data_IF_764665925253
#
_entry.id   IF_764665925253
#
_cell.length_a   1.000
_cell.length_b   1.000
_cell.length_c   1.000
_cell.angle_alpha   90.00
_cell.angle_beta   90.00
_cell.angle_gamma   90.00
#
_symmetry.space_group_name_H-M   'P 1'
#
loop_
_entity.id
_entity.type
_entity.pdbx_description
1 polymer ?
#
# COMPACT_ATOMS: atom_id res chain seq x y z
N UNK A 1 2.88 20.42 -7.97
CA UNK A 1 3.02 21.67 -9.08
C UNK A 1 2.70 23.25 -8.03
N UNK A 2 3.27 24.06 -8.30
CA UNK A 2 2.59 25.11 -7.69
C UNK A 2 2.65 26.18 -8.51
N UNK A 3 1.91 27.17 -8.77
CA UNK A 3 1.75 28.06 -9.78
C UNK A 3 3.19 29.17 -9.42
N UNK A 4 3.24 29.31 -8.62
CA UNK A 4 4.17 30.26 -7.89
C UNK A 4 5.92 29.96 -8.60
N UNK A 5 5.73 28.79 -8.34
CA UNK A 5 7.20 28.20 -8.77
C UNK A 5 7.53 28.40 -10.38
N UNK A 6 8.76 28.26 -10.33
CA UNK A 6 9.71 28.24 -11.71
C UNK A 6 8.84 27.67 -12.95
N UNK A 7 8.76 25.90 -12.55
CA UNK A 7 7.96 25.53 -13.39
C UNK A 7 6.70 25.79 -13.65
N UNK A 8 5.90 26.29 -12.58
CA UNK A 8 4.49 26.26 -12.56
C UNK A 8 4.17 27.71 -14.02
N UNK A 9 5.14 28.51 -13.19
CA UNK A 9 4.85 29.97 -14.33
C UNK A 9 4.85 29.49 -16.15
N UNK A 10 6.55 28.94 -16.15
CA UNK A 10 6.91 28.53 -17.68
C UNK A 10 5.28 27.54 -18.29
N UNK A 11 4.92 26.77 -17.55
CA UNK A 11 3.59 26.07 -17.71
C UNK A 11 2.31 26.86 -18.30
N UNK A 12 2.10 27.82 -17.29
CA UNK A 12 1.08 28.69 -17.33
C UNK A 12 1.56 29.57 -18.44
N UNK A 13 2.80 29.90 -18.69
CA UNK A 13 2.60 30.72 -20.14
C UNK A 13 2.61 30.06 -21.52
N UNK A 14 3.18 28.56 -21.20
CA UNK A 14 3.38 27.82 -22.34
C UNK A 14 2.03 27.12 -22.96
N UNK A 15 0.56 27.53 -21.78
CA UNK A 15 -0.38 26.69 -22.24
C UNK A 15 -1.64 28.18 -21.58
N UNK A 16 -1.40 29.25 -22.19
CA UNK A 16 -2.36 30.44 -21.65
C UNK A 16 -3.79 29.81 -22.18
N UNK A 17 -4.40 29.11 -22.76
CA UNK A 17 -5.38 28.51 -22.92
C UNK A 17 -5.87 27.56 -22.16
N UNK A 18 -5.06 27.38 -21.00
CA UNK A 18 -5.16 25.76 -20.30
C UNK A 18 -6.60 26.68 -19.54
N UNK A 19 -7.48 25.65 -19.56
CA UNK A 19 -8.84 25.81 -18.72
C UNK A 19 -8.53 25.73 -16.89
N UNK A 20 -6.91 24.90 -16.57
CA UNK A 20 -6.32 25.08 -15.28
C UNK A 20 -5.26 25.84 -15.20
N UNK A 21 -5.08 26.59 -14.60
CA UNK A 21 -4.07 28.12 -14.00
C UNK A 21 -3.47 27.66 -13.26
N UNK A 22 -4.61 27.58 -11.74
CA UNK A 22 -3.98 27.15 -10.83
C UNK A 22 -3.87 25.81 -10.20
N UNK A 23 -1.76 25.95 -10.20
CA UNK A 23 -1.63 24.59 -9.85
C UNK A 23 -1.21 25.17 -7.97
N UNK A 24 -1.88 24.22 -7.20
CA UNK A 24 -1.61 23.96 -5.70
C UNK A 24 -1.23 23.22 -5.40
N UNK A 25 -0.21 21.73 -5.72
CA UNK A 25 0.18 21.01 -5.42
C UNK A 25 2.09 21.70 -5.66
N UNK A 26 2.75 21.37 -4.51
CA UNK A 26 4.21 21.71 -4.89
C UNK A 26 4.75 21.19 -5.74
N UNK A 27 5.87 21.39 -6.49
CA UNK A 27 6.68 20.89 -7.59
C UNK A 27 7.42 19.30 -6.99
N UNK A 28 8.16 19.33 -5.85
CA UNK A 28 8.67 18.68 -5.16
C UNK A 28 8.04 18.74 -3.53
N UNK A 29 7.28 17.55 -2.84
CA UNK A 29 6.95 17.88 -1.57
C UNK A 29 7.41 16.43 -1.20
N UNK A 30 7.37 16.34 0.19
CA UNK A 30 7.83 15.62 1.01
C UNK A 30 6.71 15.84 2.39
N UNK A 31 5.93 14.45 2.41
CA UNK A 31 5.27 14.78 3.87
C UNK A 31 5.81 12.86 4.55
N UNK A 32 5.52 13.42 5.58
CA UNK A 32 5.45 12.54 6.93
C UNK A 32 4.16 12.50 7.36
N UNK A 33 3.92 11.44 7.81
CA UNK A 33 2.48 10.43 8.18
C UNK A 33 3.04 9.55 9.90
N UNK A 34 2.34 10.40 10.89
CA UNK A 34 2.53 9.65 12.17
C UNK A 34 1.01 8.61 12.15
N UNK A 35 1.30 7.20 12.09
CA UNK A 35 0.27 6.31 12.38
C UNK A 35 -0.30 6.10 13.78
N UNK A 36 -1.50 5.93 13.93
CA UNK A 36 -1.59 5.56 15.19
C UNK A 36 -0.69 4.45 16.00
N UNK A 37 -0.22 3.71 15.54
CA UNK A 37 0.66 2.67 15.99
C UNK A 37 1.94 2.65 16.11
N UNK A 38 2.30 4.42 16.02
CA UNK A 38 3.42 5.23 16.33
C UNK A 38 4.36 4.82 15.03
N UNK A 39 4.04 4.17 13.66
CA UNK A 39 4.91 4.19 12.92
C UNK A 39 5.22 5.12 11.94
N UNK A 40 6.46 5.63 11.38
CA UNK A 40 6.56 6.96 10.67
C UNK A 40 6.50 6.75 9.05
N UNK A 41 5.57 6.99 7.82
CA UNK A 41 5.59 6.97 6.53
C UNK A 41 6.02 8.33 6.19
N UNK A 42 7.25 7.99 5.36
CA UNK A 42 7.83 9.18 4.66
C UNK A 42 6.86 8.91 3.15
N UNK A 43 6.56 10.03 2.57
CA UNK A 43 6.36 10.50 0.82
C UNK A 43 6.67 11.16 0.25
N UNK A 44 7.33 11.10 -0.66
CA UNK A 44 7.92 12.43 -1.66
C UNK A 44 6.91 12.40 -3.25
N UNK A 45 6.65 13.31 -3.25
CA UNK A 45 5.48 13.68 -4.57
C UNK A 45 6.41 14.24 -5.25
N UNK A 46 7.36 13.70 -6.67
CA UNK A 46 8.51 14.97 -7.15
C UNK A 46 8.10 13.89 -9.06
N UNK A 47 7.54 14.60 -9.41
CA UNK A 47 6.77 14.38 -11.11
C UNK A 47 7.47 15.33 -12.29
N UNK A 48 7.89 16.50 -11.77
CA UNK A 48 8.47 17.58 -12.57
C UNK A 48 9.71 17.92 -12.39
N UNK A 49 10.62 17.08 -12.02
CA UNK A 49 12.16 17.86 -12.41
C UNK A 49 12.59 16.32 -12.92
N UNK A 50 13.73 16.49 -13.59
CA UNK A 50 14.81 15.65 -14.16
C UNK A 50 14.67 14.84 -12.72
N UNK A 51 14.97 13.56 -13.24
CA UNK A 51 15.33 12.56 -11.81
C UNK A 51 15.40 11.50 -12.51
N UNK A 52 16.23 10.29 -11.52
CA UNK A 52 16.30 9.21 -12.56
C UNK A 52 15.17 8.22 -12.18
N UNK A 53 14.12 7.32 -12.31
CA UNK A 53 12.97 7.00 -12.11
C UNK A 53 13.40 6.20 -10.74
N UNK A 54 12.51 6.61 -9.91
CA UNK A 54 12.80 6.66 -8.22
C UNK A 54 11.88 5.87 -7.76
N UNK A 55 10.97 5.61 -6.97
CA UNK A 55 9.74 5.59 -6.31
C UNK A 55 10.45 5.22 -4.19
N UNK A 56 11.69 5.50 -4.34
CA UNK A 56 12.18 5.74 -2.80
C UNK A 56 11.77 4.38 -1.91
N UNK A 57 11.57 2.74 -2.44
CA UNK A 57 10.67 2.33 -2.25
C UNK A 57 11.54 1.37 -1.14
N UNK A 58 11.30 2.06 0.47
CA UNK A 58 12.73 1.76 1.58
C UNK A 58 11.18 1.06 2.86
N UNK A 59 11.47 0.23 3.36
CA UNK A 59 10.94 -0.59 4.81
C UNK A 59 12.26 -0.39 5.70
N UNK A 60 12.09 0.56 6.89
CA UNK A 60 12.87 0.13 8.26
C UNK A 60 12.00 -0.59 9.05
N UNK A 61 12.86 -1.61 9.92
CA UNK A 61 12.33 -2.69 10.54
C UNK A 61 13.00 -2.06 11.77
N UNK A 62 12.91 -2.73 12.97
CA UNK A 62 13.56 -3.01 13.96
C UNK A 62 14.66 -4.47 13.94
N UNK A 63 14.17 -5.16 13.04
CA UNK A 63 14.80 -6.63 12.72
C UNK A 63 15.65 -6.51 11.51
N UNK A 64 15.50 -5.45 10.54
CA UNK A 64 16.05 -5.21 9.57
C UNK A 64 15.35 -4.15 8.07
N UNK A 65 15.94 -4.04 7.34
CA UNK A 65 15.89 -3.05 6.32
C UNK A 65 15.89 -3.86 5.37
N UNK A 66 15.23 -3.30 4.58
CA UNK A 66 14.62 -3.50 2.52
C UNK A 66 14.49 -2.11 1.88
N UNK A 67 15.02 -2.23 0.65
CA UNK A 67 15.27 -1.31 -0.07
C UNK A 67 15.19 -1.81 -1.65
N UNK A 68 14.73 -1.17 -2.21
CA UNK A 68 14.28 -1.99 -3.83
C UNK A 68 14.48 -0.49 -4.67
N UNK A 69 15.19 0.67 -4.49
CA UNK A 69 15.42 1.60 -5.43
C UNK A 69 16.66 2.40 -4.62
N UNK A 70 17.45 3.30 -5.30
CA UNK A 70 18.23 2.54 -6.34
C UNK A 70 18.77 1.44 -6.41
N UNK A 71 19.53 0.90 -5.38
CA UNK A 71 20.06 -0.50 -4.97
C UNK A 71 19.01 -1.55 -4.31
N UNK A 72 18.66 -2.19 -4.72
CA UNK A 72 17.59 -3.18 -4.41
C UNK A 72 18.53 -3.91 -3.42
N UNK A 73 18.19 -4.44 -2.06
CA UNK A 73 18.79 -5.17 -0.80
C UNK A 73 17.67 -5.51 0.34
N UNK A 74 18.85 -6.26 1.56
CA UNK A 74 18.49 -6.08 2.41
C UNK A 74 19.40 -6.16 3.14
N UNK A 75 19.06 -5.79 4.38
CA UNK A 75 19.95 -5.96 5.59
C UNK A 75 19.50 -6.31 6.59
N UNK A 76 19.67 -7.31 7.36
CA UNK A 76 19.55 -7.89 9.08
C UNK A 76 20.32 -7.36 9.98
N UNK A 77 19.58 -7.30 11.38
CA UNK A 77 20.39 -7.76 12.08
C UNK A 77 21.14 -9.49 12.57
N UNK A 78 22.13 -9.37 13.06
CA UNK A 78 22.67 -10.15 13.50
C UNK A 78 22.00 -11.83 13.82
N UNK A 79 21.38 -11.51 14.66
CA UNK A 79 20.01 -12.48 15.44
C UNK A 79 19.06 -13.59 14.30
N UNK A 80 18.93 -11.81 13.73
CA UNK A 80 17.64 -12.35 12.19
C UNK A 80 18.53 -13.07 11.27
N UNK A 81 19.57 -12.82 10.60
CA UNK A 81 20.61 -13.63 9.86
C UNK A 81 20.44 -15.22 9.96
N UNK A 82 20.90 -15.30 11.32
CA UNK A 82 20.92 -16.89 12.01
C UNK A 82 19.62 -17.45 11.95
N UNK A 83 18.33 -16.81 12.31
CA UNK A 83 16.93 -17.13 12.47
C UNK A 83 16.50 -17.39 11.21
N UNK A 84 17.23 -16.98 10.38
CA UNK A 84 16.46 -16.89 8.83
C UNK A 84 17.26 -18.33 7.62
N UNK A 85 18.16 -18.42 8.85
CA UNK A 85 19.35 -20.13 7.64
C UNK A 85 19.73 -19.10 7.03
N UNK A 86 20.03 -18.23 7.15
CA UNK A 86 21.64 -17.35 6.51
C UNK A 86 22.25 -17.75 6.98
N UNK A 87 23.48 -18.61 6.70
CA UNK A 87 24.69 -18.22 7.31
C UNK A 87 25.82 -17.33 6.40
N UNK A 88 26.15 -16.47 7.06
CA UNK A 88 27.42 -15.37 6.52
C UNK A 88 28.16 -16.41 6.84
N UNK A 89 29.55 -16.20 6.41
CA UNK A 89 30.81 -15.74 6.79
C UNK A 89 30.68 -14.98 7.71
N UNK A 90 30.78 -15.22 8.75
CA UNK A 90 30.53 -13.87 9.54
C UNK A 90 31.26 -12.64 10.07
N UNK A 91 32.35 -12.64 9.74
CA UNK A 91 33.49 -11.55 9.58
C UNK A 91 33.37 -10.47 8.90
N UNK A 92 32.33 -10.22 7.91
CA UNK A 92 32.05 -9.07 7.60
C UNK A 92 30.81 -8.79 7.23
N UNK A 93 29.72 -9.35 7.91
CA UNK A 93 28.30 -8.58 7.55
C UNK A 93 27.64 -8.10 9.05
N UNK A 94 27.88 -6.92 8.77
CA UNK A 94 26.63 -6.08 9.82
C UNK A 94 25.82 -5.89 9.81
N UNK A 95 24.38 -5.31 10.51
CA UNK A 95 23.65 -4.65 10.31
C UNK A 95 24.09 -2.97 9.31
N UNK A 96 24.58 -2.68 9.00
CA UNK A 96 25.04 -1.35 7.91
C UNK A 96 25.40 -1.88 6.60
N UNK A 97 25.71 -3.56 6.22
CA UNK A 97 25.92 -3.96 4.95
C UNK A 97 24.43 -4.34 4.52
N UNK A 98 24.14 -4.08 3.25
CA UNK A 98 23.62 -5.52 2.30
C UNK A 98 23.90 -6.83 2.51
N UNK A 99 23.21 -7.21 2.97
CA UNK A 99 23.35 -9.01 2.15
C UNK A 99 23.83 -9.24 1.17
N UNK A 100 24.85 -9.97 0.82
CA UNK A 100 25.25 -10.69 -0.39
C UNK A 100 24.16 -11.29 -1.31
N UNK A 101 24.20 -11.35 -2.72
CA UNK A 101 23.26 -11.40 -3.48
C UNK A 101 23.12 -13.26 -3.10
N UNK A 102 23.46 -14.07 -3.06
CA UNK A 102 23.38 -15.31 -3.16
C UNK A 102 22.20 -15.35 -1.34
N UNK A 103 22.79 -14.32 -0.90
CA UNK A 103 21.63 -14.70 0.95
C UNK A 103 20.71 -14.02 0.72
N UNK A 104 20.72 -13.01 -0.51
CA UNK A 104 19.13 -12.37 -0.80
C UNK A 104 18.10 -12.87 -1.63
N UNK A 105 19.10 -14.05 -2.50
CA UNK A 105 18.64 -15.17 -3.16
C UNK A 105 17.70 -16.30 -2.30
N UNK A 106 18.27 -16.46 -1.27
CA UNK A 106 17.65 -17.60 -0.05
C UNK A 106 16.84 -16.98 0.49
N UNK A 107 16.57 -15.93 1.02
CA UNK A 107 15.49 -15.16 1.63
C UNK A 107 14.18 -14.63 0.72
N UNK A 108 14.61 -14.64 -0.36
CA UNK A 108 13.71 -14.23 -1.59
C UNK A 108 12.71 -15.69 -1.79
N UNK A 109 13.55 -16.66 -2.01
CA UNK A 109 13.00 -18.09 -2.04
C UNK A 109 12.76 -18.74 -1.30
N UNK A 110 12.69 -18.24 0.06
CA UNK A 110 12.40 -18.64 1.51
C UNK A 110 11.49 -17.95 1.62
N UNK A 111 10.96 -16.56 1.75
CA UNK A 111 10.02 -15.83 2.16
C UNK A 111 8.88 -14.97 1.31
N UNK A 112 9.37 -15.25 -0.53
CA UNK A 112 8.69 -15.58 -1.67
C UNK A 112 7.09 -15.70 -1.14
N UNK A 113 6.42 -14.60 -1.27
CA UNK A 113 4.92 -14.83 -1.30
C UNK A 113 4.36 -15.87 -2.40
N UNK A 114 3.39 -16.88 -1.71
CA UNK A 114 2.33 -17.84 -2.10
C UNK A 114 2.27 -17.42 -3.58
N UNK A 115 1.30 -16.44 -3.85
CA UNK A 115 1.10 -16.27 -5.26
C UNK A 115 1.87 -16.00 -6.30
N UNK A 116 2.83 -15.24 -5.87
CA UNK A 116 4.16 -15.54 -7.06
C UNK A 116 4.91 -16.93 -7.04
N UNK A 117 4.37 -17.65 -6.25
CA UNK A 117 4.79 -19.51 -6.69
C UNK A 117 3.94 -19.69 -7.29
N UNK A 118 3.07 -19.28 -7.06
CA UNK A 118 1.97 -19.99 -8.26
C UNK A 118 1.63 -19.45 -9.17
N UNK A 119 1.47 -18.20 -9.31
CA UNK A 119 1.56 -17.34 -10.67
C UNK A 119 2.00 -16.68 -11.37
N UNK A 120 3.58 -16.56 -10.76
CA UNK A 120 4.66 -15.50 -11.23
C UNK A 120 5.19 -15.89 -12.67
N UNK A 121 5.02 -17.13 -12.67
CA UNK A 121 5.56 -17.25 -14.31
C UNK A 121 4.95 -17.05 -15.26
N UNK A 122 3.41 -17.78 -14.99
CA UNK A 122 2.63 -17.39 -16.01
C UNK A 122 2.46 -15.78 -16.02
N UNK A 123 2.48 -14.97 -15.00
CA UNK A 123 2.51 -13.63 -14.80
C UNK A 123 2.82 -12.99 -15.77
N UNK A 124 4.21 -13.25 -16.39
CA UNK A 124 5.33 -12.97 -16.51
C UNK A 124 5.19 -13.09 -18.34
N UNK A 125 4.44 -14.37 -18.52
CA UNK A 125 4.33 -14.30 -20.24
C UNK A 125 3.03 -13.91 -20.62
N UNK A 126 2.07 -13.22 -19.61
CA UNK A 126 0.14 -12.56 -20.23
C UNK A 126 0.87 -11.14 -20.08
N UNK A 127 2.12 -10.74 -19.17
CA UNK A 127 2.48 -9.28 -19.27
C UNK A 127 1.57 -8.54 -18.01
N UNK A 128 1.69 -7.14 -18.47
CA UNK A 128 1.44 -6.11 -18.13
C UNK A 128 1.88 -5.64 -16.71
N UNK A 129 3.06 -4.50 -16.68
CA UNK A 129 3.64 -4.58 -15.49
C UNK A 129 4.59 -5.53 -15.19
N UNK A 130 4.99 -6.17 -15.75
CA UNK A 130 5.78 -7.65 -15.41
C UNK A 130 4.95 -8.98 -14.75
N UNK A 131 3.55 -8.77 -15.01
CA UNK A 131 2.55 -9.54 -14.53
C UNK A 131 2.15 -9.13 -13.76
N UNK A 132 2.65 -8.05 -12.81
CA UNK A 132 1.49 -7.19 -11.98
C UNK A 132 0.25 -7.36 -12.09
N UNK A 133 -0.16 -6.98 -13.06
CA UNK A 133 -1.92 -6.47 -13.45
C UNK A 133 -2.40 -8.11 -13.30
N UNK A 134 -1.67 -9.09 -14.23
CA UNK A 134 -2.42 -10.47 -14.05
C UNK A 134 -2.86 -10.67 -12.56
N UNK A 135 -1.74 -10.89 -11.95
CA UNK A 135 -1.85 -10.97 -10.30
C UNK A 135 -3.03 -10.49 -10.09
N UNK A 136 -3.32 -9.20 -9.60
CA UNK A 136 -3.80 -7.97 -9.43
C UNK A 136 -5.77 -8.72 -10.19
N UNK A 137 -5.78 -8.70 -11.36
CA UNK A 137 -6.94 -9.26 -11.91
C UNK A 137 -7.53 -10.35 -11.71
N UNK A 138 -6.36 -11.33 -11.50
CA UNK A 138 -6.51 -13.12 -10.81
C UNK A 138 -7.42 -12.86 -9.26
N UNK A 139 -6.79 -12.12 -8.99
CA UNK A 139 -7.43 -11.86 -6.95
C UNK A 139 -8.37 -11.29 -6.86
N UNK A 140 -8.74 -10.18 -7.68
CA UNK A 140 -10.08 -9.50 -8.15
C UNK A 140 -10.90 -10.68 -8.26
N UNK A 141 -11.20 -11.45 -9.66
CA UNK A 141 -11.90 -12.36 -10.08
C UNK A 141 -12.03 -13.20 -9.08
N UNK A 142 -10.94 -13.68 -8.35
CA UNK A 142 -11.27 -14.54 -7.33
C UNK A 142 -11.97 -14.90 -6.13
N UNK A 143 -11.86 -13.33 -5.56
CA UNK A 143 -12.70 -12.89 -4.85
C UNK A 143 -14.11 -12.32 -4.57
N UNK A 144 -14.86 -12.32 -5.81
CA UNK A 144 -15.44 -11.90 -6.72
C UNK A 144 -16.21 -13.29 -6.80
N UNK A 145 -15.15 -14.36 -7.33
CA UNK A 145 -16.36 -15.43 -7.44
C UNK A 145 -16.36 -16.10 -6.52
N UNK A 146 -16.08 -16.33 -5.42
CA UNK A 146 -15.60 -16.71 -4.21
C UNK A 146 -16.50 -16.22 -2.58
N UNK A 147 -17.08 -15.32 -3.23
CA UNK A 147 -17.62 -14.11 -2.18
C UNK A 147 -16.94 -13.85 -1.08
N UNK A 148 -15.31 -13.70 -1.52
CA UNK A 148 -14.59 -12.76 -0.52
C UNK A 148 -14.29 -11.78 -0.49
N UNK A 149 -13.89 -10.93 0.66
CA UNK A 149 -13.61 -9.74 0.69
C UNK A 149 -12.64 -9.07 -0.41
N UNK A 150 -12.36 -7.99 -0.83
CA UNK A 150 -11.71 -7.61 -1.94
C UNK A 150 -10.39 -7.30 -1.00
N UNK A 151 -9.53 -7.23 -2.03
CA UNK A 151 -7.76 -7.35 -1.39
C UNK A 151 -7.41 -5.39 -1.08
N UNK A 152 -8.48 -4.86 -1.62
CA UNK A 152 -8.97 -3.37 -1.42
C UNK A 152 -10.09 -2.37 -1.38
N UNK A 153 -10.64 -1.98 -0.78
CA UNK A 153 -11.54 -1.63 -0.10
C UNK A 153 -12.04 0.03 -0.65
N UNK A 154 -13.42 0.66 -0.53
CA UNK A 154 -13.23 1.99 -0.60
C UNK A 154 -12.42 2.97 0.37
N UNK A 155 -12.71 2.73 1.23
CA UNK A 155 -11.38 3.08 2.78
C UNK A 155 -10.15 3.28 2.81
N UNK A 156 -9.45 1.80 1.97
CA UNK A 156 -8.00 2.11 1.42
C UNK A 156 -8.44 2.79 0.47
N UNK A 157 -9.02 3.30 -0.76
CA UNK A 157 -9.08 4.27 -1.62
C UNK A 157 -9.03 5.76 -1.29
N UNK A 158 -9.97 5.84 -0.08
CA UNK A 158 -10.46 6.97 0.25
C UNK A 158 -8.63 7.35 1.21
N UNK A 159 -8.35 6.60 1.59
CA UNK A 159 -7.14 6.89 2.39
C UNK A 159 -6.00 6.81 1.65
N UNK A 160 -5.90 6.79 0.66
CA UNK A 160 -4.96 6.92 -0.37
C UNK A 160 -4.64 8.19 -1.40
N UNK A 161 -6.20 8.44 -1.51
CA UNK A 161 -6.53 9.86 -2.35
C UNK A 161 -6.60 11.45 -1.61
N UNK A 162 -6.93 11.22 -0.20
CA UNK A 162 -7.11 12.33 0.74
C UNK A 162 -5.33 12.71 0.88
N UNK A 163 -4.28 12.39 0.74
CA UNK A 163 -2.97 12.27 1.05
C UNK A 163 -2.67 14.01 -0.06
N UNK A 164 -3.09 13.90 -0.94
CA UNK A 164 -2.44 15.18 -1.26
C UNK A 164 -3.54 16.26 -0.64
N UNK A 165 -4.63 16.43 -0.61
CA UNK A 165 -5.08 17.72 0.23
C UNK A 165 -5.14 17.89 1.15
N UNK A 166 -4.50 16.79 2.20
CA UNK A 166 -3.97 16.73 3.42
C UNK A 166 -2.77 17.58 3.76
N UNK A 167 -2.14 17.23 2.09
CA UNK A 167 -0.89 17.62 2.01
C UNK A 167 -0.85 19.54 2.01
N UNK A 168 -1.99 19.59 0.83
CA UNK A 168 -2.35 20.90 0.52
C UNK A 168 -2.56 21.60 2.17
N UNK A 169 -3.75 21.40 2.28
CA UNK A 169 -4.16 21.92 3.77
C UNK A 169 -3.17 22.12 5.00
N UNK A 170 -1.76 21.33 4.70
CA UNK A 170 -0.62 21.47 5.89
C UNK A 170 0.20 22.71 5.16
N UNK A 171 0.78 22.38 4.27
CA UNK A 171 0.99 23.42 3.55
C UNK A 171 0.71 24.91 4.05
N UNK A 172 -0.89 24.67 3.51
CA UNK A 172 -1.17 26.24 3.75
C UNK A 172 -1.18 26.64 4.85
N UNK A 173 -1.12 25.90 5.70
CA UNK A 173 -1.15 26.07 7.15
C UNK A 173 0.23 26.18 8.22
N UNK A 174 1.00 26.85 7.18
CA UNK A 174 2.86 26.62 7.80
C UNK A 174 3.25 25.30 8.08
N UNK A 175 2.91 24.32 7.41
CA UNK A 175 3.04 23.09 7.48
C UNK A 175 2.78 22.43 9.07
N UNK A 176 1.92 23.21 9.54
CA UNK A 176 1.19 22.45 11.19
C UNK A 176 0.61 20.89 10.59
N UNK A 177 0.23 20.43 11.89
CA UNK A 177 0.28 18.97 11.75
C UNK A 177 -1.09 18.93 11.41
N UNK A 178 -1.71 17.78 10.39
CA UNK A 178 -3.37 18.12 10.04
C UNK A 178 -3.51 16.81 10.60
N UNK A 179 -4.77 16.34 11.26
CA UNK A 179 -5.53 15.22 11.73
C UNK A 179 -5.88 14.46 10.23
N UNK A 180 -5.50 13.15 10.45
CA UNK A 180 -5.83 12.38 9.12
C UNK A 180 -7.36 11.63 9.75
N UNK A 181 -8.58 11.57 8.40
CA UNK A 181 -9.91 11.38 9.24
C UNK A 181 -9.98 10.31 9.36
N UNK A 182 -10.56 10.09 9.81
CA UNK A 182 -11.05 8.02 10.29
C UNK A 182 -12.37 8.04 8.82
N UNK A 183 -12.11 7.16 7.83
CA UNK A 183 -13.12 7.12 6.95
C UNK A 183 -14.14 5.61 7.51
N UNK A 184 -13.18 5.49 8.69
CA UNK A 184 -13.73 3.52 8.96
C UNK A 184 -14.91 3.24 10.03
N UNK A 185 -15.12 4.94 10.51
CA UNK A 185 -15.58 5.23 11.79
C UNK A 185 -15.24 4.48 12.98
N UNK A 186 -13.53 3.99 13.36
CA UNK A 186 -13.19 3.18 14.19
C UNK A 186 -13.30 1.94 13.56
N UNK A 187 -13.53 1.63 12.69
CA UNK A 187 -13.56 -0.07 12.40
C UNK A 187 -12.04 -0.49 12.19
N UNK A 188 -11.36 0.53 11.30
CA UNK A 188 -10.06 -0.15 11.14
C UNK A 188 -9.02 -0.62 12.55
N UNK A 189 -9.67 -0.62 13.86
CA UNK A 189 -9.02 -0.85 15.43
C UNK A 189 -9.34 -2.41 15.12
N UNK A 190 -10.64 -2.97 14.88
CA UNK A 190 -11.24 -3.84 14.89
C UNK A 190 -10.35 -5.12 13.96
N UNK A 191 -10.01 -5.23 13.09
CA UNK A 191 -9.58 -5.85 12.12
C UNK A 191 -7.92 -5.96 12.47
N UNK A 192 -7.32 -6.87 12.50
CA UNK A 192 -6.39 -7.27 12.75
C UNK A 192 -5.30 -7.86 11.72
N UNK A 193 -4.02 -7.74 11.51
CA UNK A 193 -3.43 -8.27 10.78
C UNK A 193 -3.85 -8.43 9.60
N UNK A 194 -3.12 -8.97 7.96
CA UNK A 194 -3.51 -9.05 6.69
C UNK A 194 -5.27 -9.28 6.79
N UNK A 195 -5.70 -9.21 5.93
CA UNK A 195 -7.36 -9.08 5.56
C UNK A 195 -6.89 -10.45 4.37
N UNK A 196 -6.42 -10.50 3.63
CA UNK A 196 -5.98 -11.38 2.46
C UNK A 196 -4.96 -12.09 1.79
N UNK A 197 -3.67 -12.31 2.81
CA UNK A 197 -2.76 -12.58 2.45
C UNK A 197 -3.36 -14.44 2.76
N UNK A 198 -3.49 -14.73 1.76
CA UNK A 198 -3.76 -16.56 1.63
C UNK A 198 -1.76 -16.90 1.58
N UNK A 199 -1.59 -18.20 2.66
CA UNK A 199 -0.52 -18.90 2.51
C UNK A 199 -0.44 -20.43 1.78
N UNK A 200 -1.83 -20.72 2.47
CA UNK A 200 -2.11 -22.03 2.15
C UNK A 200 -3.77 -22.19 2.11
N UNK A 201 -4.04 -23.37 1.87
CA UNK A 201 -5.72 -23.73 1.36
C UNK A 201 -6.43 -24.16 2.86
N UNK A 202 -5.47 -24.46 3.93
CA UNK A 202 -6.54 -23.98 5.06
C UNK A 202 -6.65 -22.81 5.65
N UNK A 203 -5.86 -21.79 5.44
CA UNK A 203 -5.81 -20.49 5.41
C UNK A 203 -7.01 -19.70 4.95
N UNK A 204 -7.25 -19.66 3.51
CA UNK A 204 -8.24 -19.69 2.35
C UNK A 204 -9.73 -20.14 2.87
N UNK A 205 -9.91 -21.70 3.42
CA UNK A 205 -11.04 -21.77 3.62
C UNK A 205 -11.62 -21.13 5.34
N UNK A 206 -10.72 -21.15 5.74
CA UNK A 206 -10.85 -20.41 7.23
C UNK A 206 -11.71 -18.96 6.90
N UNK A 207 -10.80 -18.23 6.08
CA UNK A 207 -11.12 -16.79 5.16
C UNK A 207 -12.33 -17.53 4.82
N UNK A 208 -12.75 -17.91 3.83
CA UNK A 208 -13.94 -17.88 3.01
C UNK A 208 -14.88 -18.42 3.89
N UNK A 209 -14.98 -19.30 5.37
CA UNK A 209 -16.00 -19.14 6.08
C UNK A 209 -15.85 -17.35 6.93
N UNK A 210 -15.60 -16.98 7.59
CA UNK A 210 -15.42 -15.93 7.58
C UNK A 210 -16.17 -15.10 6.83
N UNK A 211 -15.72 -14.84 5.78
CA UNK A 211 -16.14 -14.17 5.11
C UNK A 211 -18.09 -14.52 4.26
N UNK A 212 -18.05 -15.78 4.36
CA UNK A 212 -19.60 -16.23 4.52
C UNK A 212 -20.10 -16.01 5.73
N UNK A 213 -19.88 -16.25 6.68
CA UNK A 213 -20.46 -15.14 7.97
C UNK A 213 -20.92 -13.73 8.39
N UNK A 214 -19.57 -12.91 7.74
CA UNK A 214 -19.90 -11.76 7.78
C UNK A 214 -21.01 -11.45 6.67
N UNK A 215 -21.37 -12.16 5.64
CA UNK A 215 -21.93 -11.56 4.59
C UNK A 215 -23.31 -12.04 4.61
N UNK A 216 -23.49 -13.26 5.53
CA UNK A 216 -24.92 -13.53 6.55
C UNK A 216 -25.55 -12.72 7.51
N UNK A 217 -24.24 -11.94 7.89
CA UNK A 217 -24.66 -10.88 8.98
C UNK A 217 -24.88 -9.34 8.52
N UNK A 218 -24.71 -9.72 7.01
CA UNK A 218 -24.85 -8.45 6.26
C UNK A 218 -26.60 -7.85 6.11
N UNK A 219 -26.65 -9.51 5.32
CA UNK A 219 -28.03 -9.43 4.70
C UNK A 219 -29.01 -9.50 5.62
N UNK A 220 -28.87 -10.09 7.05
CA UNK A 220 -29.89 -10.39 8.16
C UNK A 220 -29.82 -9.00 8.73
N UNK A 221 -28.74 -7.97 8.50
CA UNK A 221 -28.99 -6.40 8.95
C UNK A 221 -29.85 -5.55 7.77
N UNK A 222 -29.89 -5.71 6.75
CA UNK A 222 -30.15 -5.02 5.73
C UNK A 222 -31.70 -5.57 5.47
N UNK A 223 -32.29 -6.86 6.20
CA UNK A 223 -33.45 -7.28 5.75
C UNK A 223 -34.31 -6.81 6.98
N UNK A 224 -33.51 -6.71 8.14
CA UNK A 224 -34.25 -5.19 9.14
C UNK A 224 -34.26 -4.21 8.89
N UNK A 225 -33.35 -3.52 8.36
CA UNK A 225 -33.25 -2.48 8.02
C UNK A 225 -34.60 -2.02 6.97
N UNK A 226 -35.12 -2.86 5.67
CA UNK A 226 -35.74 -2.61 4.84
C UNK A 226 -37.08 -3.12 5.59
N UNK A 227 -37.08 -3.97 6.48
CA UNK A 227 -38.42 -4.19 6.48
C UNK A 227 -38.88 -3.19 7.87
N UNK A 228 -38.24 -2.62 8.94
CA UNK A 228 -38.61 -1.44 9.57
C UNK A 228 -39.11 -0.18 8.57
N UNK A 229 -38.53 0.20 7.02
CA UNK A 229 -38.71 1.19 6.39
C UNK A 229 -40.05 0.88 6.05
N UNK A 230 -40.37 -0.24 5.14
CA UNK A 230 -41.61 -0.77 4.95
C UNK A 230 -42.67 -0.73 5.98
N UNK A 231 -42.80 -0.77 7.47
CA UNK A 231 -43.14 -0.76 8.23
C UNK A 231 -43.68 0.65 8.67
N UNK A 232 -42.94 2.11 8.24
CA UNK A 232 -42.81 3.16 8.36
C UNK A 232 -43.86 4.07 7.53
N UNK A 233 -43.73 3.61 5.86
CA UNK A 233 -44.14 4.25 5.18
C UNK A 233 -45.86 3.50 5.00
N UNK A 234 -46.10 2.38 5.71
CA UNK A 234 -47.41 1.51 5.55
C UNK A 234 -48.21 2.56 7.09
N UNK A 235 -48.26 3.31 7.39
CA UNK A 235 -48.30 4.30 8.46
C UNK A 235 -48.94 5.42 8.47
#
# INVERSE_FOLDING_TARGET
>A
MDTKSAIGKALVEERADSICNNFRNGDHTTTLIRTENGKVIEIQHNVMTPQPYNRLYQLTGTKGFANKYPISGYALDAKQLTASGVQPKIDDLNSHSFLPKSEMETLVAKYQHPILKKYGEMAKEVGGHGGMDFIMDCRLVYCLQNGLPLDMDVYDLAEWCCLAELGTLSMDNNCAAVAFPDFTRGEWNVVKGYKHAYASPEEEKAVAEKAAAFTAKLKEQGEKEWGETENQEAK
#
